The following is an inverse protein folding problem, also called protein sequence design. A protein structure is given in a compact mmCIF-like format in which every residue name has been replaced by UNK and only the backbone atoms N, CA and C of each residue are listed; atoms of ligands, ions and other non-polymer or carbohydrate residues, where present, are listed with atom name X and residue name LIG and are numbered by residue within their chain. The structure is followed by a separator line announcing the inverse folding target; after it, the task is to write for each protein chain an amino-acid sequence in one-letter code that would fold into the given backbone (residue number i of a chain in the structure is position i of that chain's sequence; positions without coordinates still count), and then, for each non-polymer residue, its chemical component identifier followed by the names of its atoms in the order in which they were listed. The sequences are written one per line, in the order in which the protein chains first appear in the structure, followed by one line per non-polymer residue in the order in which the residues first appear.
data_IF_911201427529
#
_entry.id   IF_911201427529
#
_cell.length_a   1.000
_cell.length_b   1.000
_cell.length_c   1.000
_cell.angle_alpha   90.00
_cell.angle_beta   90.00
_cell.angle_gamma   90.00
#
_symmetry.space_group_name_H-M   'P 1'
#
loop_
_entity.id
_entity.type
_entity.pdbx_description
1 polymer ?
#
# COMPACT_ATOMS: atom_id res chain seq x y z
N UNK A 1 16.80 -34.12 5.20
CA UNK A 1 15.02 -34.22 5.31
C UNK A 1 14.31 -35.08 6.62
N UNK A 2 13.54 -34.02 7.09
CA UNK A 2 12.78 -34.79 7.83
C UNK A 2 11.78 -35.73 7.52
N UNK A 3 11.77 -37.34 7.74
CA UNK A 3 10.99 -38.11 7.03
C UNK A 3 9.63 -38.10 7.52
N UNK A 4 9.11 -37.47 8.62
CA UNK A 4 7.72 -37.27 9.30
C UNK A 4 7.09 -35.89 9.36
N UNK A 5 7.89 -34.78 8.04
CA UNK A 5 7.47 -33.47 7.98
C UNK A 5 6.24 -33.60 6.96
N UNK A 6 5.05 -33.06 7.52
CA UNK A 6 3.68 -33.30 7.00
C UNK A 6 3.93 -31.86 5.99
N UNK A 7 3.61 -31.50 4.86
CA UNK A 7 3.30 -30.33 3.81
C UNK A 7 2.95 -28.98 5.18
N UNK A 8 3.10 -27.68 4.70
CA UNK A 8 3.16 -26.84 4.96
C UNK A 8 1.58 -26.48 4.83
N UNK A 9 0.60 -26.02 5.52
CA UNK A 9 -0.80 -25.42 5.44
C UNK A 9 -1.08 -24.43 4.50
N UNK A 10 -1.44 -24.56 3.48
CA UNK A 10 -1.91 -23.71 2.31
C UNK A 10 -3.65 -23.05 2.90
N UNK A 11 -3.83 -21.83 2.81
CA UNK A 11 -5.07 -21.81 2.83
C UNK A 11 -6.69 -21.58 1.70
N UNK A 12 -7.61 -21.92 1.32
CA UNK A 12 -7.55 -21.94 0.48
C UNK A 12 -7.89 -20.52 -0.60
N UNK A 13 -7.91 -19.60 0.31
CA UNK A 13 -7.28 -18.20 -0.36
C UNK A 13 -6.49 -17.97 -0.76
N UNK A 14 -5.01 -18.61 -0.52
CA UNK A 14 -3.77 -18.93 -1.01
C UNK A 14 -4.01 -19.70 -2.94
N UNK A 15 -4.59 -21.17 -2.13
CA UNK A 15 -4.86 -22.04 -3.34
C UNK A 15 -5.50 -21.64 -4.74
N UNK A 16 -6.50 -20.83 -4.21
CA UNK A 16 -6.63 -20.10 -5.57
C UNK A 16 -6.03 -18.83 -5.92
N UNK A 17 -5.41 -18.04 -5.56
CA UNK A 17 -4.52 -16.99 -6.25
C UNK A 17 -3.50 -17.62 -6.83
N UNK A 18 -3.00 -18.73 -6.21
CA UNK A 18 -1.89 -19.49 -7.01
C UNK A 18 -2.20 -19.86 -8.20
N UNK A 19 -3.85 -20.81 -8.60
CA UNK A 19 -4.25 -21.28 -9.34
C UNK A 19 -4.89 -19.73 -10.53
N UNK A 20 -5.19 -18.66 -9.86
CA UNK A 20 -5.53 -17.81 -10.51
C UNK A 20 -4.37 -17.35 -11.40
N UNK A 21 -3.53 -17.05 -11.28
CA UNK A 21 -2.23 -16.64 -11.49
C UNK A 21 -1.69 -17.50 -12.45
N UNK A 22 -1.27 -18.56 -12.70
CA UNK A 22 -1.34 -19.83 -14.05
C UNK A 22 -1.89 -19.68 -14.83
N UNK A 23 -3.58 -19.48 -14.43
CA UNK A 23 -4.82 -19.45 -15.83
C UNK A 23 -4.49 -18.29 -16.05
N UNK A 24 -3.73 -17.11 -15.55
CA UNK A 24 -3.61 -15.57 -15.72
C UNK A 24 -1.96 -15.11 -15.83
N UNK A 25 -1.55 -15.30 -16.66
CA UNK A 25 -0.01 -15.20 -16.74
C UNK A 25 0.44 -13.49 -16.44
N UNK A 26 -0.75 -12.86 -17.53
CA UNK A 26 -0.71 -11.40 -17.35
C UNK A 26 -1.21 -10.56 -16.13
N UNK A 27 -1.64 -11.39 -15.25
CA UNK A 27 -2.25 -10.46 -14.27
C UNK A 27 -1.26 -9.65 -13.66
N UNK A 28 -0.32 -9.89 -13.32
CA UNK A 28 1.08 -9.52 -12.22
C UNK A 28 1.10 -8.48 -13.14
N UNK A 29 1.44 -8.07 -14.44
CA UNK A 29 1.75 -7.13 -15.63
C UNK A 29 0.37 -5.91 -14.92
N UNK A 30 -0.37 -6.58 -15.12
CA UNK A 30 -2.35 -5.16 -15.31
C UNK A 30 -1.74 -5.21 -13.92
N UNK A 31 -1.71 -6.00 -12.74
CA UNK A 31 -1.75 -5.10 -11.35
C UNK A 31 -0.68 -4.22 -11.25
N UNK A 32 0.78 -4.20 -11.71
CA UNK A 32 1.74 -3.48 -11.75
C UNK A 32 0.85 -2.27 -12.44
N UNK A 33 1.07 -1.98 -13.83
CA UNK A 33 0.04 -1.56 -14.55
C UNK A 33 -1.09 -0.39 -14.08
N UNK A 34 -2.07 -0.97 -13.12
CA UNK A 34 -3.09 -0.73 -12.74
C UNK A 34 -2.72 0.16 -11.00
N UNK A 35 -1.54 -0.03 -10.34
CA UNK A 35 -1.00 0.52 -9.30
C UNK A 35 0.03 1.86 -9.74
N UNK A 36 0.17 1.45 -11.07
CA UNK A 36 1.02 3.09 -11.81
C UNK A 36 -0.29 4.08 -11.76
N UNK A 37 -1.42 4.15 -12.97
CA UNK A 37 -2.05 4.88 -12.83
C UNK A 37 -1.79 6.11 -11.84
N UNK A 38 -2.63 5.35 -10.71
CA UNK A 38 -3.30 6.17 -9.45
C UNK A 38 -1.36 7.18 -9.01
N UNK A 39 -0.68 6.37 -9.33
CA UNK A 39 0.61 7.28 -8.55
C UNK A 39 1.69 8.09 -9.53
N UNK A 40 1.61 7.71 -10.53
CA UNK A 40 2.27 8.74 -11.38
C UNK A 40 1.54 10.45 -11.31
N UNK A 41 1.71 11.11 -10.03
CA UNK A 41 1.81 12.61 -9.94
C UNK A 41 3.07 13.12 -9.92
N UNK A 42 2.89 14.11 -11.19
CA UNK A 42 3.89 15.50 -11.40
C UNK A 42 3.98 16.30 -9.32
N UNK A 43 5.18 16.10 -9.10
CA UNK A 43 5.24 16.77 -7.55
C UNK A 43 6.54 18.15 -7.93
N UNK A 44 5.65 19.17 -7.88
CA UNK A 44 6.51 20.08 -7.83
C UNK A 44 7.60 20.40 -6.69
N UNK A 45 8.66 20.33 -6.55
CA UNK A 45 9.37 20.38 -5.34
C UNK A 45 9.80 21.52 -4.48
N UNK A 46 9.22 22.45 -5.36
CA UNK A 46 9.12 24.16 -4.87
C UNK A 46 7.30 24.27 -4.13
N UNK A 47 6.68 23.99 -5.03
CA UNK A 47 5.46 23.85 -4.40
C UNK A 47 5.00 23.19 -3.04
N UNK A 48 6.19 21.79 -2.89
CA UNK A 48 6.04 21.13 -1.57
C UNK A 48 7.47 22.42 -0.89
N UNK A 49 8.16 22.59 -0.89
CA UNK A 49 9.05 23.38 -0.16
C UNK A 49 7.73 24.43 0.51
N UNK A 50 7.39 25.23 -0.24
CA UNK A 50 6.22 26.66 0.41
C UNK A 50 5.27 25.55 1.27
N UNK A 51 4.35 24.23 1.00
CA UNK A 51 3.44 23.74 1.40
C UNK A 51 4.11 23.76 3.12
N UNK A 52 5.49 22.96 3.11
CA UNK A 52 5.89 22.79 4.50
C UNK A 52 6.26 24.05 5.43
N UNK A 53 6.73 24.95 4.29
CA UNK A 53 6.95 26.54 5.22
C UNK A 53 5.66 27.15 5.81
N UNK A 54 4.71 26.34 4.74
CA UNK A 54 2.93 27.03 5.54
C UNK A 54 2.62 26.15 6.54
N UNK A 55 3.56 25.72 6.88
CA UNK A 55 2.56 24.25 7.89
C UNK A 55 2.11 25.44 9.31
N UNK A 56 0.97 24.91 9.77
CA UNK A 56 0.26 25.58 10.84
C UNK A 56 0.60 24.40 12.12
N UNK A 57 1.54 24.63 13.38
CA UNK A 57 1.52 23.84 14.45
C UNK A 57 -0.02 23.11 14.76
N UNK A 58 -0.06 22.07 14.85
CA UNK A 58 -1.00 21.19 15.47
C UNK A 58 -1.18 21.21 17.18
N UNK A 59 -2.74 21.25 17.83
CA UNK A 59 -2.33 21.23 18.93
C UNK A 59 -1.75 19.28 19.26
N UNK A 60 -1.69 19.40 20.44
CA UNK A 60 -1.04 17.93 20.81
C UNK A 60 -2.43 16.91 20.52
N UNK A 61 -3.83 18.02 21.02
CA UNK A 61 -5.17 17.55 20.97
C UNK A 61 -6.05 18.49 20.32
N UNK A 62 -6.72 17.85 19.25
CA UNK A 62 -6.94 18.88 17.99
C UNK A 62 -8.67 19.35 18.61
N UNK A 63 -9.12 18.51 19.84
CA UNK A 63 -10.23 19.09 19.84
C UNK A 63 -10.32 19.59 21.39
N UNK A 64 -8.91 20.07 21.54
CA UNK A 64 -9.14 21.23 22.79
C UNK A 64 -9.43 22.56 22.94
N UNK A 65 -10.69 22.34 23.39
CA UNK A 65 -11.00 24.05 23.51
C UNK A 65 -10.02 24.93 24.11
N UNK A 66 -9.30 26.05 23.60
CA UNK A 66 -9.07 27.28 24.75
C UNK A 66 -9.42 27.49 25.70
N UNK A 67 -8.86 26.89 26.66
CA UNK A 67 -9.31 27.61 28.18
C UNK A 67 -8.62 29.45 27.72
N UNK A 68 -9.60 30.12 28.15
CA UNK A 68 -9.59 31.78 28.71
C UNK A 68 -8.83 31.88 29.85
#
# INVERSE_FOLDING_TARGET
MSIFRRPDYQSEATQFINQLKVQKPELDAQQSAGRALLWDKQVDRKIWGEYREAQVAQKPYVYQTNAD
#
